data_IF_953113969161
#
_entry.id   IF_953113969161
#
_cell.length_a   1.000
_cell.length_b   1.000
_cell.length_c   1.000
_cell.angle_alpha   90.00
_cell.angle_beta   90.00
_cell.angle_gamma   90.00
#
_symmetry.space_group_name_H-M   'P 1'
#
loop_
_entity.id
_entity.type
_entity.pdbx_description
1 polymer ?
#
# COMPACT_ATOMS: atom_id res chain seq x y z
N UNK A 1 12.17 -35.63 -24.86
CA UNK A 1 11.07 -34.94 -25.77
C UNK A 1 11.68 -33.54 -26.04
N UNK A 2 12.56 -32.85 -26.49
CA UNK A 2 12.76 -31.04 -26.57
C UNK A 2 11.10 -30.35 -26.95
N UNK A 3 10.58 -30.14 -26.17
CA UNK A 3 9.61 -29.39 -26.33
C UNK A 3 9.98 -28.43 -27.05
N UNK A 4 9.57 -27.62 -28.17
CA UNK A 4 10.13 -26.61 -29.17
C UNK A 4 8.77 -25.39 -28.65
N UNK A 5 9.81 -25.04 -28.11
CA UNK A 5 8.87 -23.45 -27.42
C UNK A 5 8.24 -22.62 -29.00
N UNK A 6 6.85 -22.91 -29.23
CA UNK A 6 6.67 -21.79 -29.75
C UNK A 6 6.36 -20.51 -30.00
N UNK A 7 7.57 -19.58 -31.03
CA UNK A 7 7.76 -18.48 -30.94
C UNK A 7 6.45 -17.69 -30.46
N UNK A 8 5.29 -18.04 -31.36
CA UNK A 8 4.25 -17.52 -30.75
C UNK A 8 3.73 -17.00 -29.38
N UNK A 9 4.16 -18.34 -28.69
CA UNK A 9 3.79 -18.30 -27.21
C UNK A 9 5.08 -17.24 -26.54
N UNK A 10 6.21 -17.40 -26.94
CA UNK A 10 6.96 -16.39 -26.52
C UNK A 10 6.75 -14.83 -26.52
N UNK A 11 6.17 -14.16 -27.78
CA UNK A 11 5.38 -12.78 -28.01
C UNK A 11 4.46 -12.97 -26.60
N UNK A 12 3.52 -13.71 -26.59
CA UNK A 12 2.33 -13.59 -25.94
C UNK A 12 2.68 -13.11 -24.57
N UNK A 13 3.99 -14.17 -23.75
CA UNK A 13 4.46 -13.92 -22.35
C UNK A 13 5.18 -13.09 -22.09
N UNK A 14 5.49 -12.20 -23.65
CA UNK A 14 6.65 -11.17 -23.54
C UNK A 14 5.27 -10.10 -23.04
N UNK A 15 4.45 -9.64 -24.07
CA UNK A 15 3.27 -9.16 -23.90
C UNK A 15 2.47 -8.91 -21.99
N UNK A 16 2.37 -10.33 -21.64
CA UNK A 16 1.87 -10.01 -20.43
C UNK A 16 2.39 -9.37 -19.43
N UNK A 17 4.06 -9.71 -19.92
CA UNK A 17 5.36 -9.52 -18.77
C UNK A 17 5.19 -8.12 -18.45
N UNK A 18 4.80 -7.45 -19.88
CA UNK A 18 4.80 -5.98 -19.78
C UNK A 18 3.14 -4.99 -19.58
N UNK A 19 2.40 -5.68 -19.71
CA UNK A 19 1.47 -5.81 -18.88
C UNK A 19 1.39 -5.63 -17.72
N UNK A 20 1.63 -6.55 -17.00
CA UNK A 20 2.47 -6.89 -15.34
C UNK A 20 3.19 -6.03 -15.07
N UNK A 21 4.38 -5.75 -15.36
CA UNK A 21 5.16 -3.96 -15.11
C UNK A 21 4.90 -3.02 -15.34
N UNK A 22 3.47 -2.65 -16.30
CA UNK A 22 2.73 -1.52 -16.47
C UNK A 22 2.12 -1.40 -14.85
N UNK A 23 1.67 -2.29 -14.59
CA UNK A 23 0.62 -2.41 -13.81
C UNK A 23 1.09 -2.36 -12.69
N UNK A 24 1.91 -2.82 -12.19
CA UNK A 24 2.98 -3.13 -10.84
C UNK A 24 3.63 -1.23 -10.62
N UNK A 25 3.80 -0.68 -11.64
CA UNK A 25 4.04 0.71 -11.60
C UNK A 25 2.95 1.60 -11.03
N UNK A 26 2.00 1.76 -11.57
CA UNK A 26 0.47 2.23 -10.90
C UNK A 26 0.28 1.33 -9.53
N UNK A 27 0.43 0.24 -8.92
CA UNK A 27 -0.12 -0.11 -7.54
C UNK A 27 0.53 0.68 -6.75
N UNK A 28 -0.08 2.09 -6.06
CA UNK A 28 0.44 2.34 -5.16
C UNK A 28 0.60 1.35 -3.66
N UNK A 29 1.43 1.46 -2.72
CA UNK A 29 1.41 0.52 -2.04
C UNK A 29 0.43 1.02 -0.78
N UNK A 30 0.07 -0.25 -0.38
CA UNK A 30 -1.05 -0.12 0.48
C UNK A 30 -0.38 0.54 1.95
N UNK A 31 0.14 0.84 2.22
CA UNK A 31 1.00 1.74 3.63
C UNK A 31 0.75 3.23 3.16
N UNK A 32 0.48 3.72 2.23
CA UNK A 32 0.56 4.66 1.31
C UNK A 32 -0.64 5.11 1.31
N UNK A 33 -1.66 4.99 1.81
CA UNK A 33 -3.12 5.01 1.62
C UNK A 33 -3.51 5.09 2.89
N UNK A 34 -3.82 6.57 3.35
CA UNK A 34 -4.94 6.80 4.01
C UNK A 34 -6.06 6.07 4.26
N UNK A 35 -6.28 4.79 5.15
CA UNK A 35 -6.99 4.29 5.37
C UNK A 35 -8.24 4.83 6.33
N UNK A 36 -9.68 4.65 5.78
CA UNK A 36 -10.44 5.28 7.25
C UNK A 36 -10.31 5.09 8.84
N UNK A 37 -9.30 4.13 8.89
CA UNK A 37 -9.16 4.08 10.33
C UNK A 37 -7.71 5.11 10.80
N UNK A 38 -7.06 5.18 9.93
CA UNK A 38 -5.77 6.46 10.21
C UNK A 38 -6.84 7.66 9.85
N UNK A 39 -7.62 7.56 9.12
CA UNK A 39 -8.53 8.93 9.12
C UNK A 39 -9.39 9.72 10.55
N UNK A 40 -10.04 8.22 10.86
CA UNK A 40 -11.14 8.27 12.83
C UNK A 40 -9.20 8.40 13.59
N UNK A 41 -8.65 7.89 14.01
CA UNK A 41 -7.29 7.63 14.48
C UNK A 41 -6.74 9.46 14.51
N UNK A 42 -6.33 10.18 13.26
CA UNK A 42 -6.05 11.38 13.76
C UNK A 42 -7.25 12.48 13.98
N UNK A 43 -8.39 12.30 13.65
CA UNK A 43 -9.54 13.09 13.89
C UNK A 43 -10.14 13.27 15.35
N UNK A 44 -9.72 12.16 16.03
CA UNK A 44 -9.60 12.06 17.50
C UNK A 44 -8.57 12.06 18.35
N UNK A 45 -6.98 12.39 17.53
CA UNK A 45 -5.78 12.98 18.12
C UNK A 45 -6.34 14.47 17.75
N UNK A 46 -6.74 15.19 16.89
CA UNK A 46 -6.91 16.42 16.84
C UNK A 46 -8.01 16.92 18.24
N UNK A 47 -9.08 16.17 18.11
CA UNK A 47 -10.13 16.51 19.15
C UNK A 47 -9.38 16.53 20.39
N UNK A 48 -8.89 15.69 20.74
CA UNK A 48 -8.14 15.34 21.94
C UNK A 48 -7.37 16.51 22.26
N UNK A 49 -6.51 16.70 21.34
CA UNK A 49 -5.33 18.40 21.24
C UNK A 49 -6.49 19.41 21.76
N UNK A 50 -7.56 19.65 21.17
CA UNK A 50 -8.44 20.84 21.25
C UNK A 50 -8.49 20.50 22.19
N UNK A 51 -9.41 19.94 22.89
CA UNK A 51 -9.78 19.50 24.61
C UNK A 51 -8.64 19.47 25.23
N UNK A 52 -7.19 19.42 25.14
CA UNK A 52 -6.10 19.68 26.57
C UNK A 52 -6.35 17.97 26.97
N UNK A 53 -6.84 17.18 26.65
CA UNK A 53 -6.81 15.95 27.32
C UNK A 53 -5.38 15.06 26.47
N UNK A 54 -4.95 15.50 25.78
CA UNK A 54 -3.66 14.84 25.54
C UNK A 54 -2.43 14.64 26.64
N UNK A 55 -2.40 13.40 26.70
CA UNK A 55 -1.49 12.73 28.15
C UNK A 55 0.10 12.15 27.19
N UNK A 56 1.02 12.85 27.37
CA UNK A 56 2.34 12.25 27.04
C UNK A 56 2.86 11.20 27.23
N UNK A 57 3.62 10.32 26.32
CA UNK A 57 3.74 8.89 26.89
C UNK A 57 4.91 8.72 28.42
N UNK A 58 5.24 9.60 28.51
CA UNK A 58 5.97 9.88 29.61
C UNK A 58 5.41 9.75 30.92
N UNK A 59 4.44 10.60 30.47
CA UNK A 59 2.68 10.44 31.61
C UNK A 59 1.87 8.95 31.89
N UNK A 60 1.83 8.38 30.90
CA UNK A 60 1.64 6.70 30.92
C UNK A 60 2.19 5.96 31.28
N UNK A 61 3.35 5.87 31.72
CA UNK A 61 4.37 5.05 32.59
C UNK A 61 4.67 5.26 33.98
N UNK A 62 3.77 6.18 34.41
CA UNK A 62 3.51 6.59 35.77
C UNK A 62 2.51 5.64 37.04
#
# INVERSE_FOLDING_TARGET
>A
MSEKIDPGEIVRLRAIREDLHFMKNYMVDIDSIMTEDDNLSLNRYRSEKKAGTLISHEELKL
#
